data_IF_074806482957
#
_entry.id   IF_074806482957
#
_cell.length_a   1.000
_cell.length_b   1.000
_cell.length_c   1.000
_cell.angle_alpha   90.00
_cell.angle_beta   90.00
_cell.angle_gamma   90.00
#
_symmetry.space_group_name_H-M   'P 1'
#
loop_
_entity.id
_entity.type
_entity.pdbx_description
1 polymer ?
#
# COMPACT_ATOMS: atom_id res chain seq x y z
N UNK A 1 -0.99 6.26 18.84
CA UNK A 1 -2.05 5.69 17.85
C UNK A 1 -3.32 4.79 18.15
N UNK A 2 -4.24 5.74 18.22
CA UNK A 2 -5.61 4.65 18.80
C UNK A 2 -5.80 3.17 18.33
N UNK A 3 -5.57 2.96 16.86
CA UNK A 3 -5.09 1.99 16.05
C UNK A 3 -4.31 0.69 16.57
N UNK A 4 -3.09 1.76 16.59
CA UNK A 4 -1.90 0.82 17.05
C UNK A 4 -1.85 0.54 18.62
N UNK A 5 -2.79 1.14 19.42
CA UNK A 5 -3.26 0.70 20.92
C UNK A 5 -4.24 -0.12 20.96
N UNK A 6 -4.48 -0.45 19.92
CA UNK A 6 -6.20 -1.64 20.35
C UNK A 6 -7.28 -1.21 20.64
N UNK A 7 -7.56 0.21 20.72
CA UNK A 7 -8.82 1.02 20.78
C UNK A 7 -9.88 1.22 20.10
N UNK A 8 -9.43 0.88 18.57
CA UNK A 8 -10.74 0.72 17.70
C UNK A 8 -9.81 0.28 16.79
N UNK A 9 -10.54 -0.40 15.85
CA UNK A 9 -10.64 -1.61 14.65
C UNK A 9 -10.93 -0.71 12.68
N UNK A 10 -10.03 -0.31 12.61
CA UNK A 10 -10.87 0.49 10.84
C UNK A 10 -9.17 0.83 10.18
N UNK A 11 -9.89 0.79 8.86
CA UNK A 11 -8.79 1.07 7.94
C UNK A 11 -7.35 2.00 8.38
N UNK A 12 -6.33 1.74 7.89
CA UNK A 12 -4.90 2.60 7.93
C UNK A 12 -4.97 3.20 6.66
N UNK A 13 -4.57 4.73 7.47
CA UNK A 13 -4.66 6.10 6.84
C UNK A 13 -3.01 6.07 5.91
N UNK A 14 -2.32 5.37 6.76
CA UNK A 14 -0.37 5.54 6.34
C UNK A 14 -0.06 4.06 6.46
N UNK A 15 -0.36 3.44 7.39
CA UNK A 15 0.84 2.53 7.41
C UNK A 15 0.98 2.38 9.06
N UNK A 16 1.20 1.07 9.72
CA UNK A 16 1.97 0.76 11.43
C UNK A 16 3.06 1.78 11.21
N UNK A 17 3.89 2.09 10.48
CA UNK A 17 5.18 2.61 10.59
C UNK A 17 5.79 3.56 9.32
N UNK A 18 6.59 4.62 8.71
CA UNK A 18 7.41 4.96 8.00
C UNK A 18 8.09 3.62 7.54
N UNK A 19 7.87 3.80 5.54
CA UNK A 19 8.61 2.31 5.45
C UNK A 19 9.72 2.75 5.19
N UNK A 20 10.03 4.30 4.70
CA UNK A 20 11.94 4.97 4.19
C UNK A 20 12.15 6.08 5.64
N UNK A 21 13.54 6.34 5.84
CA UNK A 21 14.02 6.92 6.35
C UNK A 21 13.58 8.76 6.18
N UNK A 22 13.80 9.34 6.17
CA UNK A 22 14.12 10.93 5.35
C UNK A 22 14.53 10.84 4.04
N UNK A 23 14.18 10.91 3.10
CA UNK A 23 14.72 10.97 1.86
C UNK A 23 14.63 12.43 1.34
N UNK A 24 16.21 13.04 0.43
CA UNK A 24 15.82 14.34 -0.58
C UNK A 24 15.32 14.36 -1.31
N UNK A 25 14.41 15.06 -2.37
CA UNK A 25 14.34 14.43 -3.62
C UNK A 25 14.30 15.77 -4.58
N UNK A 26 14.49 15.87 -5.98
CA UNK A 26 14.36 17.28 -6.45
C UNK A 26 13.31 17.92 -6.56
N UNK A 27 13.25 19.20 -6.29
CA UNK A 27 12.02 19.95 -6.41
C UNK A 27 12.56 21.75 -6.53
N UNK A 28 12.07 21.97 -7.65
CA UNK A 28 12.66 22.97 -7.83
C UNK A 28 12.69 24.57 -7.16
N UNK A 29 11.13 24.27 -6.43
CA UNK A 29 10.73 25.50 -5.51
C UNK A 29 11.28 25.15 -4.72
N UNK A 30 11.75 24.50 -3.91
CA UNK A 30 12.25 24.20 -2.70
C UNK A 30 13.71 25.15 -2.58
N UNK A 31 13.74 25.78 -0.75
CA UNK A 31 15.08 26.35 -0.60
C UNK A 31 16.28 24.98 -0.78
N UNK A 32 17.42 25.68 -1.58
CA UNK A 32 18.13 24.67 -1.76
C UNK A 32 18.10 23.02 -3.50
N UNK A 33 16.35 23.32 -3.62
CA UNK A 33 16.35 22.78 -4.73
C UNK A 33 15.91 21.26 -4.39
N UNK A 34 15.44 21.02 -3.56
CA UNK A 34 15.01 19.75 -2.74
C UNK A 34 14.43 19.57 -1.86
N UNK A 35 13.35 18.96 -2.07
CA UNK A 35 11.93 18.51 -0.81
C UNK A 35 12.51 17.22 -0.10
N UNK A 36 11.72 17.34 1.15
CA UNK A 36 12.24 16.57 2.05
C UNK A 36 11.00 15.33 1.48
N UNK A 37 11.14 13.71 1.77
CA UNK A 37 9.66 13.15 1.96
C UNK A 37 10.55 12.14 2.52
N UNK A 38 9.14 11.32 2.69
CA UNK A 38 8.93 10.15 3.72
C UNK A 38 8.02 9.59 3.30
N UNK A 39 8.27 7.54 2.91
CA UNK A 39 7.59 6.75 2.66
C UNK A 39 6.53 6.17 3.92
N UNK A 40 5.36 5.90 3.48
CA UNK A 40 4.48 5.05 4.43
C UNK A 40 3.98 3.90 3.13
N UNK A 41 3.57 2.77 4.05
CA UNK A 41 2.82 1.79 3.29
C UNK A 41 1.71 2.40 1.80
N UNK A 42 0.93 3.36 2.80
CA UNK A 42 -0.49 3.79 2.16
C UNK A 42 -0.35 5.11 1.61
N UNK A 43 0.59 5.89 2.17
CA UNK A 43 1.25 7.33 1.35
C UNK A 43 2.49 7.76 1.43
N UNK A 44 3.13 9.02 0.99
CA UNK A 44 4.02 9.94 1.63
C UNK A 44 3.89 10.98 1.83
N UNK A 45 4.71 11.24 3.17
CA UNK A 45 4.43 12.69 3.70
C UNK A 45 5.88 13.82 2.90
N UNK A 46 5.66 14.47 2.95
CA UNK A 46 6.69 15.71 2.26
C UNK A 46 6.57 17.03 2.59
N UNK A 47 7.56 17.33 2.90
CA UNK A 47 7.75 19.07 2.96
C UNK A 47 8.52 19.43 1.70
N UNK A 48 7.66 20.31 1.02
CA UNK A 48 8.46 21.02 -0.24
C UNK A 48 9.01 22.44 0.21
N UNK A 49 8.32 23.17 1.16
CA UNK A 49 9.55 23.80 1.67
C UNK A 49 9.83 24.21 2.95
N UNK A 50 10.95 24.11 3.02
CA UNK A 50 11.53 23.65 4.32
C UNK A 50 11.90 24.63 5.53
N UNK A 51 11.45 26.32 4.86
CA UNK A 51 11.65 27.40 5.43
C UNK A 51 10.20 28.06 5.69
N UNK A 52 9.11 27.21 4.97
CA UNK A 52 7.52 27.59 5.41
C UNK A 52 7.43 27.79 6.63
N UNK A 53 5.93 28.25 6.88
CA UNK A 53 5.81 28.23 8.40
C UNK A 53 5.28 26.89 9.10
N UNK A 54 5.83 26.44 10.05
CA UNK A 54 5.73 25.01 10.57
C UNK A 54 4.65 24.75 11.21
N UNK A 55 3.86 25.99 11.29
CA UNK A 55 2.63 26.05 12.33
C UNK A 55 1.34 25.69 11.46
N UNK A 56 1.60 25.64 10.19
CA UNK A 56 0.77 25.69 8.95
C UNK A 56 0.11 24.17 8.90
N UNK A 57 -1.10 23.71 9.05
CA UNK A 57 -1.02 22.82 8.82
C UNK A 57 -0.89 21.68 7.67
N UNK A 58 -0.34 22.90 6.27
CA UNK A 58 -0.16 22.10 5.05
C UNK A 58 1.21 22.50 5.05
N UNK A 59 2.47 22.67 5.91
CA UNK A 59 3.60 22.27 6.10
C UNK A 59 3.92 21.38 5.73
N UNK A 60 3.49 20.10 6.47
CA UNK A 60 3.90 18.89 5.62
C UNK A 60 2.37 18.25 4.81
N UNK A 61 2.76 18.24 3.80
CA UNK A 61 1.86 17.26 2.53
C UNK A 61 1.84 16.06 2.53
N UNK A 62 0.52 15.13 2.06
CA UNK A 62 0.74 13.87 1.65
C UNK A 62 0.69 14.23 0.01
N UNK A 63 1.30 13.35 -0.65
CA UNK A 63 1.69 13.27 -2.24
C UNK A 63 0.57 13.04 -2.79
N UNK A 64 0.61 13.80 -4.26
CA UNK A 64 -0.34 13.20 -5.49
C UNK A 64 -0.46 12.01 -6.06
N UNK A 65 -0.18 10.91 -5.13
CA UNK A 65 0.70 9.67 -5.60
C UNK A 65 -0.29 8.61 -6.74
N UNK A 66 -1.12 9.05 -6.81
CA UNK A 66 -2.37 8.10 -7.94
C UNK A 66 -2.77 9.30 -8.77
N UNK A 67 -2.37 10.63 -8.83
CA UNK A 67 -2.49 11.83 -9.75
C UNK A 67 -1.46 11.02 -10.45
N UNK A 68 -0.09 11.13 -9.92
CA UNK A 68 1.22 10.99 -10.60
C UNK A 68 1.55 9.56 -11.41
N UNK A 69 1.04 8.23 -10.70
CA UNK A 69 1.09 7.46 -10.92
C UNK A 69 0.20 6.74 -12.21
N UNK A 70 -0.99 7.20 -11.88
CA UNK A 70 -2.30 7.47 -13.31
C UNK A 70 -1.78 8.07 -14.38
N UNK A 71 -0.91 9.69 -14.52
CA UNK A 71 -0.69 10.20 -15.33
C UNK A 71 0.87 9.99 -16.13
N UNK A 72 1.29 9.39 -15.30
CA UNK A 72 2.93 9.58 -15.63
C UNK A 72 3.38 10.71 -15.41
N UNK A 73 3.01 11.92 -14.51
CA UNK A 73 3.99 12.97 -14.50
C UNK A 73 4.16 13.46 -13.22
N UNK A 74 5.50 13.01 -13.24
CA UNK A 74 6.37 13.12 -11.82
C UNK A 74 6.59 14.52 -11.63
N UNK A 75 6.01 14.74 -9.80
CA UNK A 75 6.40 15.95 -9.56
C UNK A 75 7.71 16.00 -8.78
N UNK A 76 8.18 17.29 -9.58
CA UNK A 76 9.86 17.76 -9.44
C UNK A 76 9.64 19.08 -9.33
N UNK A 77 8.62 20.13 -9.22
CA UNK A 77 8.08 21.19 -8.74
C UNK A 77 6.78 21.52 -8.40
N UNK A 78 6.33 23.08 -8.50
CA UNK A 78 4.89 23.19 -7.42
C UNK A 78 4.13 23.07 -9.37
N UNK A 79 5.05 23.23 -10.00
CA UNK A 79 4.47 23.11 -11.53
C UNK A 79 5.35 22.75 -12.47
N UNK A 80 6.51 21.75 -12.03
CA UNK A 80 7.61 21.36 -12.90
C UNK A 80 6.97 19.25 -12.43
N UNK A 81 7.33 18.74 -13.85
CA UNK A 81 7.13 17.45 -14.06
C UNK A 81 8.30 16.74 -14.86
N UNK A 82 8.55 15.61 -14.88
CA UNK A 82 9.35 14.76 -15.07
C UNK A 82 8.49 13.48 -15.82
N UNK A 83 7.88 13.52 -17.47
CA UNK A 83 7.46 12.47 -17.70
C UNK A 83 7.99 10.97 -17.71
N UNK A 84 6.94 9.99 -17.35
CA UNK A 84 7.73 8.64 -17.45
C UNK A 84 6.16 7.94 -17.57
N UNK A 85 6.24 6.95 -18.20
CA UNK A 85 5.45 5.63 -18.37
C UNK A 85 3.87 5.58 -17.10
N UNK A 86 2.83 5.87 -17.40
CA UNK A 86 1.90 5.22 -16.41
C UNK A 86 2.29 3.99 -15.67
N UNK A 87 1.87 3.97 -14.42
CA UNK A 87 2.30 2.56 -13.78
C UNK A 87 1.47 1.11 -14.02
N UNK A 88 1.64 0.46 -14.51
CA UNK A 88 1.67 -1.13 -14.32
C UNK A 88 1.59 -1.53 -13.53
N UNK A 89 0.93 -1.59 -12.63
CA UNK A 89 0.64 -1.61 -11.10
C UNK A 89 -0.77 -2.13 -10.90
N UNK A 90 -1.57 -3.16 -10.17
CA UNK A 90 -2.59 -3.48 -9.89
C UNK A 90 -3.05 -2.47 -8.52
N UNK A 91 -4.24 -1.90 -8.94
CA UNK A 91 -4.54 -0.45 -8.02
C UNK A 91 -5.66 -1.20 -7.11
N UNK A 92 -5.88 -2.64 -7.17
CA UNK A 92 -6.60 -3.18 -6.01
C UNK A 92 -6.67 -4.70 -6.30
N UNK A 93 -6.53 -6.10 -5.31
CA UNK A 93 -6.27 -7.35 -5.43
C UNK A 93 -4.49 -7.86 -5.48
N UNK A 94 -4.26 -9.08 -5.59
CA UNK A 94 -3.21 -9.53 -5.67
C UNK A 94 -2.05 -9.06 -6.49
N UNK A 95 -0.88 -8.84 -6.51
CA UNK A 95 0.16 -8.11 -7.43
C UNK A 95 0.23 -8.75 -8.60
N UNK A 96 0.10 -9.83 -8.66
CA UNK A 96 0.71 -11.11 -9.64
C UNK A 96 -0.79 -11.24 -10.60
N UNK A 97 -1.94 -10.58 -9.72
CA UNK A 97 -3.14 -10.69 -10.88
C UNK A 97 -3.41 -10.62 -12.52
N UNK A 98 -3.60 -10.96 -13.48
CA UNK A 98 -3.22 -10.75 -14.72
C UNK A 98 -4.49 -9.78 -15.02
N UNK A 99 -5.21 -9.63 -14.43
CA UNK A 99 -6.60 -9.41 -14.84
C UNK A 99 -7.06 -8.14 -14.17
N UNK A 100 -6.46 -7.71 -13.14
CA UNK A 100 -7.08 -6.65 -12.27
C UNK A 100 -6.47 -5.35 -13.03
N UNK A 101 -7.08 -3.67 -13.10
CA UNK A 101 -7.03 -3.09 -13.87
C UNK A 101 -5.73 -2.45 -13.09
N UNK A 102 -4.86 -1.50 -13.50
CA UNK A 102 -3.50 -0.99 -12.45
C UNK A 102 -3.72 0.54 -13.38
N UNK A 103 -3.09 1.46 -12.42
CA UNK A 103 -2.93 2.74 -12.62
C UNK A 103 -2.70 3.54 -13.83
N UNK A 104 -1.99 2.57 -14.79
CA UNK A 104 -1.80 2.77 -16.32
C UNK A 104 -3.53 2.67 -16.95
N UNK A 105 -4.51 1.24 -16.42
CA UNK A 105 -5.42 1.30 -17.30
C UNK A 105 -6.44 2.44 -16.43
N UNK A 106 -6.66 3.19 -15.29
CA UNK A 106 -7.38 4.13 -14.94
C UNK A 106 -6.97 5.21 -15.69
N UNK A 107 -5.52 5.54 -16.60
CA UNK A 107 -5.25 6.75 -17.09
C UNK A 107 -6.39 6.86 -18.25
N UNK A 108 -7.06 5.89 -19.03
CA UNK A 108 -8.04 5.69 -19.70
C UNK A 108 -9.22 6.34 -19.50
N UNK A 109 -9.39 6.67 -18.21
CA UNK A 109 -11.34 6.78 -17.62
C UNK A 109 -10.95 7.85 -17.06
N UNK A 110 -9.47 8.90 -17.20
CA UNK A 110 -9.61 9.86 -15.97
C UNK A 110 -10.36 11.17 -16.58
N UNK A 111 -10.15 11.03 -17.78
CA UNK A 111 -11.29 12.67 -18.34
C UNK A 111 -12.74 12.06 -18.62
N UNK A 112 -13.40 11.13 -18.06
CA UNK A 112 -14.63 10.42 -18.80
C UNK A 112 -15.45 10.67 -17.11
N UNK A 113 -16.51 11.11 -17.09
CA UNK A 113 -17.48 11.35 -15.90
C UNK A 113 -18.78 10.99 -16.25
N UNK A 114 -19.61 10.42 -15.64
CA UNK A 114 -21.04 10.20 -15.52
C UNK A 114 -21.98 11.21 -15.15
N UNK A 115 -23.12 11.83 -16.20
CA UNK A 115 -23.68 12.73 -16.19
C UNK A 115 -24.96 13.26 -15.16
N UNK A 116 -25.25 11.46 -14.73
CA UNK A 116 -26.87 11.46 -13.98
C UNK A 116 -26.27 10.94 -12.37
N UNK A 117 -26.97 12.31 -11.46
CA UNK A 117 -26.45 12.21 -10.20
C UNK A 117 -27.51 11.11 -9.54
N UNK A 118 -26.98 10.21 -8.55
CA UNK A 118 -27.73 9.28 -8.08
C UNK A 118 -27.91 7.63 -8.69
N UNK A 119 -27.15 7.96 -9.77
CA UNK A 119 -27.69 6.51 -10.88
C UNK A 119 -26.51 5.23 -10.35
N UNK A 120 -27.39 3.89 -10.28
CA UNK A 120 -26.64 2.91 -9.34
C UNK A 120 -25.24 2.66 -10.19
N UNK A 121 -23.89 2.38 -9.97
CA UNK A 121 -22.71 2.66 -9.80
C UNK A 121 -22.75 1.10 -10.54
N UNK A 122 -23.18 0.70 -12.14
CA UNK A 122 -22.80 -0.48 -12.78
C UNK A 122 -21.20 -0.63 -13.79
N UNK A 123 -20.62 0.27 -13.80
CA UNK A 123 -19.44 0.63 -14.96
C UNK A 123 -18.81 -0.09 -14.22
N UNK A 124 -18.50 -0.85 -15.27
CA UNK A 124 -16.95 -2.02 -15.11
C UNK A 124 -15.63 -1.87 -15.67
N UNK A 125 -14.78 -1.87 -15.50
CA UNK A 125 -13.35 -1.55 -15.89
C UNK A 125 -12.58 -2.62 -15.84
N UNK A 126 -12.33 -3.06 -17.48
CA UNK A 126 -11.31 -3.84 -17.56
C UNK A 126 -9.81 -3.72 -17.87
N UNK A 127 -8.45 -4.63 -17.22
CA UNK A 127 -7.59 -4.36 -17.49
C UNK A 127 -6.88 -3.46 -18.89
N UNK A 128 -7.64 -4.02 -20.06
CA UNK A 128 -7.24 -2.92 -21.07
C UNK A 128 -8.09 -1.89 -21.32
N UNK A 129 -9.06 -1.35 -20.67
CA UNK A 129 -9.02 0.08 -19.92
C UNK A 129 -10.76 -0.16 -21.17
N UNK A 130 -10.92 -1.27 -21.12
CA UNK A 130 -12.76 -1.38 -22.11
C UNK A 130 -13.52 -0.94 -20.88
N UNK A 131 -14.45 -0.48 -20.98
CA UNK A 131 -15.62 0.35 -19.63
C UNK A 131 -16.99 -0.69 -20.76
N UNK A 132 -17.49 -1.82 -19.93
CA UNK A 132 -18.48 -1.39 -20.07
C UNK A 132 -19.85 -1.70 -19.05
N UNK A 133 -20.76 -2.35 -18.55
CA UNK A 133 -22.22 -2.55 -17.58
C UNK A 133 -22.31 -3.58 -17.35
N UNK A 134 -22.54 -3.59 -16.08
CA UNK A 134 -22.92 -5.14 -15.83
C UNK A 134 -24.40 -4.57 -14.71
N UNK A 135 -25.46 -4.72 -15.08
CA UNK A 135 -26.70 -4.77 -14.44
C UNK A 135 -26.89 -5.10 -13.05
N UNK A 136 -25.80 -6.51 -12.80
CA UNK A 136 -25.97 -7.19 -11.21
C UNK A 136 -25.43 -6.39 -10.25
N UNK A 137 -24.89 -5.38 -10.87
CA UNK A 137 -23.86 -4.60 -9.86
C UNK A 137 -24.95 -4.06 -8.67
N UNK A 138 -26.01 -3.47 -9.96
CA UNK A 138 -26.62 -2.51 -8.69
C UNK A 138 -27.22 -2.93 -7.54
N UNK A 139 -27.13 -4.63 -7.37
CA UNK A 139 -27.80 -5.32 -5.97
C UNK A 139 -26.89 -4.72 -4.49
N UNK A 140 -25.95 -4.23 -5.42
CA UNK A 140 -24.61 -3.84 -3.71
C UNK A 140 -24.61 -2.11 -3.63
N UNK A 141 -25.89 -1.52 -4.36
CA UNK A 141 -26.47 -0.34 -3.65
C UNK A 141 -25.29 1.01 -3.97
N UNK A 142 -24.22 0.55 -4.50
CA UNK A 142 -22.86 1.99 -4.76
C UNK A 142 -24.00 2.87 -5.72
N UNK A 143 -23.64 4.18 -5.50
CA UNK A 143 -24.40 5.40 -6.39
C UNK A 143 -23.72 6.42 -6.89
N UNK A 144 -23.58 7.15 -7.29
CA UNK A 144 -22.62 8.87 -7.46
C UNK A 144 -23.95 9.65 -6.69
N UNK A 145 -22.39 9.89 -5.66
CA UNK A 145 -22.60 10.82 -4.36
C UNK A 145 -22.94 12.28 -4.08
N UNK A 146 -21.61 12.55 -4.67
CA UNK A 146 -21.19 13.88 -4.86
C UNK A 146 -20.19 14.37 -5.48
N UNK A 147 -21.13 15.40 -6.32
CA UNK A 147 -20.18 16.15 -7.53
C UNK A 147 -18.96 16.58 -6.83
N UNK A 148 -17.90 16.56 -7.50
CA UNK A 148 -17.15 17.72 -7.42
C UNK A 148 -16.28 18.32 -8.94
N UNK A 149 -17.21 19.44 -8.50
CA UNK A 149 -16.69 20.53 -9.65
C UNK A 149 -15.68 20.81 -10.12
N UNK A 150 -14.70 20.81 -8.91
CA UNK A 150 -13.24 21.43 -9.19
C UNK A 150 -12.50 20.23 -10.15
N UNK A 151 -12.75 18.95 -10.49
CA UNK A 151 -12.25 17.90 -11.24
C UNK A 151 -13.36 17.19 -11.92
N UNK A 152 -14.62 17.79 -12.16
CA UNK A 152 -15.68 17.10 -13.00
C UNK A 152 -16.06 15.77 -12.41
N UNK A 153 -15.78 14.94 -11.61
CA UNK A 153 -15.92 13.94 -11.01
C UNK A 153 -16.99 13.59 -10.10
N UNK A 154 -17.63 12.33 -9.67
CA UNK A 154 -18.34 11.62 -8.85
C UNK A 154 -18.01 11.39 -7.50
N UNK A 155 -17.97 11.25 -6.62
CA UNK A 155 -17.64 10.52 -5.61
C UNK A 155 -18.57 9.53 -5.07
N UNK A 156 -18.32 8.18 -5.40
CA UNK A 156 -18.94 6.73 -4.90
C UNK A 156 -19.50 6.81 -3.52
N UNK A 157 -20.80 6.91 -2.96
CA UNK A 157 -21.55 6.54 -1.99
C UNK A 157 -20.90 6.20 -0.67
N UNK A 158 -20.45 4.66 -0.99
CA UNK A 158 -18.95 4.15 -0.08
C UNK A 158 -17.85 4.85 0.24
N UNK A 159 -17.30 5.40 -0.43
CA UNK A 159 -16.25 6.16 -0.66
C UNK A 159 -17.28 7.88 0.37
N UNK A 160 -17.69 8.57 -0.16
CA UNK A 160 -18.31 9.56 0.10
C UNK A 160 -19.01 9.17 2.20
N UNK A 161 -19.44 7.72 2.34
CA UNK A 161 -19.56 7.45 3.73
C UNK A 161 -18.33 7.39 4.34
N UNK A 162 -17.39 6.77 4.05
CA UNK A 162 -16.38 6.45 4.94
C UNK A 162 -15.36 8.23 5.02
N UNK A 163 -15.24 8.69 3.92
CA UNK A 163 -14.73 10.21 4.23
C UNK A 163 -15.69 11.34 5.08
N UNK A 164 -16.36 11.61 5.27
CA UNK A 164 -17.41 11.56 6.13
C UNK A 164 -17.51 10.94 8.06
N UNK A 165 -16.81 9.67 7.79
CA UNK A 165 -17.33 9.21 8.63
C UNK A 165 -16.41 9.81 10.12
N UNK A 166 -17.19 9.00 11.26
CA UNK A 166 -16.67 9.10 12.73
C UNK A 166 -15.79 8.31 12.79
N UNK A 167 -15.05 8.25 14.65
CA UNK A 167 -14.82 7.39 14.97
C UNK A 167 -13.96 7.79 16.65
N UNK A 168 -13.40 6.71 16.96
CA UNK A 168 -12.39 7.28 17.76
C UNK A 168 -10.98 7.59 17.83
N UNK A 169 -10.84 8.98 17.77
CA UNK A 169 -9.70 9.78 17.73
C UNK A 169 -8.60 10.06 19.40
N UNK A 170 -7.01 10.49 19.26
CA UNK A 170 -6.89 10.84 20.06
C UNK A 170 -6.01 12.19 19.82
N UNK A 171 -6.19 13.00 20.44
CA UNK A 171 -5.96 14.29 20.74
C UNK A 171 -6.09 15.35 21.92
N UNK A 172 -5.34 15.66 22.65
CA UNK A 172 -4.49 16.34 23.99
C UNK A 172 -4.52 15.52 25.06
N UNK A 173 -4.25 14.23 24.99
CA UNK A 173 -4.26 13.13 25.79
C UNK A 173 -5.33 12.37 26.03
N UNK A 174 -6.65 12.64 25.18
CA UNK A 174 -7.87 11.82 25.38
C UNK A 174 -8.13 11.41 24.39
N UNK A 175 -8.91 10.18 24.76
CA UNK A 175 -9.93 9.46 23.47
C UNK A 175 -11.15 10.24 23.38
N UNK A 176 -11.78 10.79 21.82
CA UNK A 176 -12.97 11.12 21.76
C UNK A 176 -13.39 10.99 20.43
N UNK A 177 -14.55 11.02 19.82
CA UNK A 177 -15.37 10.09 19.16
C UNK A 177 -15.66 11.43 18.10
N UNK A 178 -14.68 11.80 17.26
CA UNK A 178 -14.49 12.64 16.04
C UNK A 178 -14.42 12.31 14.75
N UNK A 179 -14.49 13.56 13.85
CA UNK A 179 -14.69 13.09 12.14
C UNK A 179 -13.23 12.72 11.95
N UNK A 180 -13.20 11.33 11.32
CA UNK A 180 -11.93 11.13 11.40
C UNK A 180 -10.66 12.01 9.82
N UNK A 181 -11.67 12.45 9.33
CA UNK A 181 -11.16 13.48 8.77
C UNK A 181 -11.46 14.68 8.52
N UNK A 182 -10.50 15.90 9.00
CA UNK A 182 -11.01 17.18 9.60
C UNK A 182 -11.55 17.89 8.37
N UNK A 183 -10.69 17.61 7.05
CA UNK A 183 -11.63 17.60 5.49
C UNK A 183 -11.83 16.36 5.00
N UNK A 184 -12.76 15.87 4.69
CA UNK A 184 -13.06 14.75 3.83
C UNK A 184 -12.03 14.36 2.29
N UNK A 185 -11.38 15.42 1.95
CA UNK A 185 -10.35 15.63 0.74
C UNK A 185 -8.89 15.99 1.40
N UNK A 186 -8.58 16.00 2.45
CA UNK A 186 -7.43 16.05 3.55
C UNK A 186 -6.76 14.70 3.06
N UNK A 187 -7.28 13.29 3.06
CA UNK A 187 -6.23 12.06 3.04
C UNK A 187 -6.20 11.36 1.73
N UNK A 188 -7.26 11.91 0.93
CA UNK A 188 -7.72 11.50 -0.04
C UNK A 188 -7.39 12.13 -1.37
N UNK A 189 -7.25 13.81 -1.10
CA UNK A 189 -7.46 14.42 -2.32
C UNK A 189 -9.15 14.25 -3.40
N UNK A 190 -8.70 15.29 -4.15
CA UNK A 190 -10.48 15.38 -5.14
C UNK A 190 -10.03 13.79 -5.76
N UNK A 191 -11.03 13.50 -6.20
CA UNK A 191 -11.53 12.64 -6.96
C UNK A 191 -11.02 12.75 -8.45
N UNK A 192 -10.38 12.15 -8.98
CA UNK A 192 -9.54 11.92 -10.81
C UNK A 192 -10.13 11.30 -11.82
N UNK A 193 -10.87 10.20 -11.39
CA UNK A 193 -11.72 9.51 -11.78
C UNK A 193 -13.30 9.30 -11.42
N UNK A 194 -14.01 8.83 -11.86
CA UNK A 194 -15.36 8.66 -11.30
C UNK A 194 -15.12 7.02 -10.97
N UNK A 195 -15.95 6.23 -10.30
CA UNK A 195 -15.55 4.70 -9.87
C UNK A 195 -16.36 4.11 -10.62
N UNK A 196 -15.16 2.74 -10.89
CA UNK A 196 -15.76 1.36 -11.50
C UNK A 196 -15.63 0.16 -10.84
N UNK A 197 -16.62 -0.60 -11.04
CA UNK A 197 -16.21 -1.67 -10.83
C UNK A 197 -15.02 -2.96 -11.56
N UNK A 198 -14.10 -3.71 -10.58
CA UNK A 198 -13.22 -4.23 -11.69
C UNK A 198 -13.66 -5.71 -10.83
N UNK A 199 -13.32 -7.07 -11.59
CA UNK A 199 -12.84 -8.04 -10.88
C UNK A 199 -11.46 -7.78 -11.19
N UNK A 200 -11.04 -8.43 -9.42
CA UNK A 200 -9.68 -8.82 -9.07
C UNK A 200 -9.88 -9.54 -8.25
N UNK A 201 -8.32 -10.21 -8.80
CA UNK A 201 -8.00 -11.42 -7.80
C UNK A 201 -7.70 -11.12 -6.02
N UNK A 202 -8.16 -11.40 -4.83
CA UNK A 202 -8.17 -11.28 -3.85
C UNK A 202 -7.93 -12.87 -3.10
N UNK A 203 -6.50 -12.87 -2.75
CA UNK A 203 -6.17 -14.18 -2.29
C UNK A 203 -6.38 -15.30 -2.97
N UNK A 204 -6.07 -15.33 -4.37
CA UNK A 204 -6.32 -16.38 -5.14
C UNK A 204 -7.74 -16.50 -6.00
N UNK A 205 -8.93 -15.20 -5.43
CA UNK A 205 -9.91 -15.63 -5.41
C UNK A 205 -10.10 -14.49 -6.37
N UNK A 206 -10.93 -14.69 -7.53
CA UNK A 206 -11.56 -13.52 -8.46
C UNK A 206 -13.22 -12.95 -7.46
N UNK A 207 -13.26 -11.77 -7.06
CA UNK A 207 -14.46 -10.75 -6.70
C UNK A 207 -14.39 -9.24 -7.17
N UNK A 208 -15.52 -9.05 -7.32
CA UNK A 208 -16.18 -8.03 -7.54
C UNK A 208 -15.49 -6.56 -6.47
N UNK A 209 -14.58 -5.46 -6.98
CA UNK A 209 -14.49 -4.21 -6.27
C UNK A 209 -15.14 -3.35 -6.89
N UNK A 210 -15.34 -2.39 -5.94
CA UNK A 210 -16.02 -1.03 -6.49
C UNK A 210 -14.43 -0.49 -6.64
N UNK A 211 -13.72 0.80 -7.91
CA UNK A 211 -12.57 0.88 -7.64
C UNK A 211 -12.66 2.49 -7.55
N UNK A 212 -12.35 3.86 -7.16
CA UNK A 212 -12.33 4.73 -6.93
C UNK A 212 -10.79 5.70 -7.09
N UNK A 213 -10.06 6.33 -8.23
CA UNK A 213 -8.78 7.05 -7.46
C UNK A 213 -9.05 8.81 -7.70
N UNK A 214 -8.29 8.72 -6.32
CA UNK A 214 -8.48 10.50 -5.64
C UNK A 214 -6.72 11.08 -6.27
N UNK A 215 -6.71 12.24 -6.13
CA UNK A 215 -5.45 12.75 -6.18
C UNK A 215 -4.03 12.20 -5.42
N UNK A 216 -4.61 11.37 -4.21
CA UNK A 216 -3.58 10.87 -3.12
C UNK A 216 -3.56 9.19 -3.29
N UNK A 217 -4.69 8.67 -3.47
CA UNK A 217 -4.89 7.50 -3.36
C UNK A 217 -6.06 6.88 -4.14
N UNK A 218 -6.22 5.42 -4.54
CA UNK A 218 -7.21 4.90 -4.85
C UNK A 218 -8.07 4.54 -3.71
N UNK A 219 -9.47 4.33 -3.50
CA UNK A 219 -9.68 3.59 -2.87
C UNK A 219 -10.87 2.10 -3.33
N UNK A 220 -10.98 1.36 -2.50
CA UNK A 220 -11.50 0.07 -2.96
C UNK A 220 -12.83 0.14 -1.73
N UNK A 221 -13.62 -0.75 -2.74
CA UNK A 221 -15.18 -1.12 -1.49
C UNK A 221 -15.40 -2.30 -1.72
N UNK A 222 -15.40 -3.64 -1.24
CA UNK A 222 -16.10 -5.26 -1.15
C UNK A 222 -16.89 -5.07 -0.19
N UNK A 223 -17.93 -5.44 -1.31
CA UNK A 223 -19.27 -5.32 0.01
C UNK A 223 -19.35 -6.43 0.48
N UNK A 224 -18.65 -7.66 0.29
CA UNK A 224 -18.77 -8.78 0.76
C UNK A 224 -17.70 -8.92 2.10
N UNK A 225 -17.15 -7.80 2.80
CA UNK A 225 -16.13 -7.91 3.95
C UNK A 225 -17.01 -7.20 4.82
N UNK A 226 -16.39 -7.20 6.21
CA UNK A 226 -17.12 -6.76 7.03
C UNK A 226 -17.39 -5.57 7.17
N UNK A 227 -18.72 -4.82 7.97
CA UNK A 227 -18.82 -3.36 7.51
C UNK A 227 -17.14 -2.35 7.86
N UNK A 228 -16.51 -2.47 8.96
CA UNK A 228 -15.14 -1.74 9.12
C UNK A 228 -14.06 -1.68 8.12
N UNK A 229 -14.26 -2.90 7.21
CA UNK A 229 -13.31 -3.38 6.16
C UNK A 229 -13.66 -3.24 4.71
N UNK A 230 -14.54 -2.81 4.53
CA UNK A 230 -15.67 -2.58 3.22
C UNK A 230 -14.77 -1.94 2.43
N UNK A 231 -14.38 -0.69 3.04
CA UNK A 231 -13.30 0.25 2.36
C UNK A 231 -11.87 0.29 2.48
N UNK A 232 -11.37 0.13 1.92
CA UNK A 232 -9.66 0.14 1.89
C UNK A 232 -8.72 1.23 1.40
N UNK A 233 -7.74 1.18 1.83
CA UNK A 233 -6.56 1.69 0.23
C UNK A 233 -5.60 0.90 0.13
N UNK A 234 -5.59 0.92 -0.96
CA UNK A 234 -4.33 -0.09 -1.35
C UNK A 234 -2.51 0.52 -0.37
N UNK A 235 -2.00 0.11 -0.82
CA UNK A 235 -0.21 0.21 -0.80
C UNK A 235 0.59 1.15 -1.86
N UNK A 236 -0.65 2.43 -1.97
CA UNK A 236 0.16 3.18 -2.88
C UNK A 236 1.28 3.75 -2.53
N UNK A 237 1.80 4.02 -1.31
CA UNK A 237 2.86 4.42 -1.21
C UNK A 237 4.08 3.64 -1.77
N UNK A 238 4.13 2.43 -1.46
CA UNK A 238 4.76 1.45 -1.70
C UNK A 238 5.20 1.18 -3.24
N UNK A 239 3.90 1.10 -3.97
CA UNK A 239 3.79 1.38 -5.17
C UNK A 239 4.36 2.77 -6.44
N UNK A 240 4.00 3.93 -5.39
CA UNK A 240 4.73 4.77 -6.24
C UNK A 240 6.11 5.19 -5.80
N UNK A 241 6.96 4.39 -4.78
CA UNK A 241 8.10 4.33 -4.59
C UNK A 241 8.49 3.35 -5.25
N UNK A 242 8.32 2.06 -5.57
CA UNK A 242 8.90 1.34 -6.57
C UNK A 242 8.77 2.11 -8.30
N UNK A 243 7.75 2.70 -8.56
CA UNK A 243 7.69 3.51 -9.91
C UNK A 243 8.39 4.91 -10.15
N UNK A 244 8.34 4.91 -8.88
CA UNK A 244 9.59 6.11 -9.06
C UNK A 244 11.16 5.99 -9.00
N UNK A 245 11.91 4.87 -8.17
CA UNK A 245 12.62 4.50 -8.00
C UNK A 245 13.42 3.42 -9.00
N UNK A 246 12.44 2.23 -8.88
CA UNK A 246 12.35 0.83 -9.42
C UNK A 246 12.53 1.83 -11.52
N UNK A 247 13.32 1.22 -12.25
CA UNK A 247 13.84 1.92 -13.35
C UNK A 247 13.02 1.48 -14.43
N UNK A 248 12.13 3.11 -14.62
CA UNK A 248 11.42 3.15 -15.59
C UNK A 248 11.84 2.38 -17.04
N UNK A 249 11.86 1.47 -17.49
CA UNK A 249 11.53 1.05 -18.40
C UNK A 249 12.65 -0.40 -19.26
N UNK A 250 13.30 -0.57 -18.51
CA UNK A 250 14.00 -1.97 -18.19
C UNK A 250 12.64 -2.89 -18.14
N UNK A 251 12.70 -3.98 -19.36
CA UNK A 251 12.19 -5.32 -19.50
C UNK A 251 13.08 -6.09 -18.56
N UNK A 252 12.62 -6.34 -17.27
CA UNK A 252 13.86 -7.13 -16.81
C UNK A 252 14.27 -8.43 -17.28
N UNK A 253 15.41 -8.38 -18.13
CA UNK A 253 16.38 -9.30 -18.67
C UNK A 253 16.67 -9.99 -16.75
N UNK A 254 17.18 -11.28 -16.95
CA UNK A 254 17.69 -12.02 -15.85
C UNK A 254 18.55 -11.96 -16.14
N UNK A 255 19.36 -10.45 -15.45
CA UNK A 255 20.72 -10.20 -15.49
C UNK A 255 20.60 -9.31 -14.10
N UNK A 256 21.51 -10.33 -13.34
CA UNK A 256 21.65 -9.79 -12.15
C UNK A 256 20.45 -9.92 -10.93
N UNK A 257 20.58 -11.22 -10.39
CA UNK A 257 19.59 -11.19 -8.91
C UNK A 257 21.30 -10.95 -8.21
N UNK A 258 21.26 -9.57 -7.77
CA UNK A 258 22.42 -9.76 -6.43
C UNK A 258 21.59 -10.23 -5.41
N UNK A 259 22.36 -11.08 -4.74
CA UNK A 259 22.21 -12.02 -3.57
C UNK A 259 21.35 -11.02 -2.54
N UNK A 260 22.39 -9.84 -2.29
CA UNK A 260 22.40 -8.81 -1.20
C UNK A 260 23.00 -9.22 -0.09
N UNK A 261 22.59 -8.07 0.46
CA UNK A 261 22.49 -8.30 2.05
C UNK A 261 21.77 -8.54 3.21
N UNK A 262 20.67 -9.37 2.81
CA UNK A 262 20.00 -9.95 3.95
C UNK A 262 19.93 -10.55 4.50
N UNK A 263 19.71 -10.36 5.88
CA UNK A 263 19.72 -11.27 7.25
C UNK A 263 18.57 -11.33 8.14
N UNK A 264 18.89 -12.56 9.05
CA UNK A 264 17.71 -12.58 9.79
C UNK A 264 18.45 -12.04 11.29
N UNK A 265 17.76 -10.68 11.33
CA UNK A 265 18.17 -9.90 12.60
C UNK A 265 17.73 -10.33 13.96
N UNK A 266 16.28 -10.95 14.15
CA UNK A 266 15.67 -12.12 15.20
C UNK A 266 14.77 -12.70 14.89
N UNK A 267 14.70 -13.60 15.85
CA UNK A 267 13.92 -14.84 15.97
C UNK A 267 12.89 -14.57 17.35
N UNK A 268 11.78 -14.79 17.13
CA UNK A 268 11.00 -14.66 17.84
C UNK A 268 10.36 -15.99 18.77
N UNK A 269 10.62 -17.25 19.52
CA UNK A 269 10.66 -18.55 19.42
C UNK A 269 8.97 -18.64 20.77
N UNK A 270 9.09 -17.77 21.53
CA UNK A 270 8.31 -18.01 22.42
C UNK A 270 7.44 -16.54 22.54
N UNK A 271 6.54 -16.43 21.84
CA UNK A 271 5.69 -14.80 22.18
C UNK A 271 4.70 -14.81 23.26
N UNK A 272 4.81 -15.85 24.49
CA UNK A 272 4.07 -15.80 25.76
C UNK A 272 4.85 -14.20 26.46
N UNK A 273 6.43 -14.28 26.24
CA UNK A 273 6.92 -12.97 27.19
C UNK A 273 6.52 -11.82 26.55
N UNK A 274 6.68 -11.59 25.07
CA UNK A 274 6.39 -10.63 24.24
C UNK A 274 4.83 -9.98 24.46
N UNK A 275 5.03 -8.60 25.14
CA UNK A 275 3.54 -7.48 24.94
C UNK A 275 3.92 -7.46 23.23
N UNK A 276 2.67 -8.22 23.01
CA UNK A 276 1.89 -7.92 21.61
C UNK A 276 2.10 -8.76 20.63
N UNK A 277 2.86 -9.44 20.89
CA UNK A 277 3.49 -10.99 19.94
C UNK A 277 2.44 -12.03 20.41
N UNK A 278 1.56 -12.90 19.38
CA UNK A 278 0.75 -13.78 19.49
C UNK A 278 1.76 -15.00 18.93
N UNK A 279 2.41 -15.07 18.04
CA UNK A 279 3.25 -16.17 17.28
C UNK A 279 4.34 -15.96 17.21
N UNK A 280 5.39 -17.08 17.17
CA UNK A 280 6.88 -17.04 16.26
C UNK A 280 7.10 -16.11 15.44
N UNK A 281 7.89 -15.29 15.27
CA UNK A 281 8.27 -14.83 14.02
C UNK A 281 9.64 -14.53 13.55
N UNK A 282 10.25 -14.68 12.46
CA UNK A 282 11.91 -14.08 12.33
C UNK A 282 11.97 -12.69 11.37
N UNK A 283 12.61 -11.81 11.97
CA UNK A 283 12.73 -10.34 11.29
C UNK A 283 14.11 -10.55 10.25
N UNK A 284 13.39 -10.30 9.23
CA UNK A 284 14.45 -10.50 8.08
C UNK A 284 14.61 -8.75 7.56
N UNK A 285 15.78 -8.34 7.58
CA UNK A 285 16.40 -6.93 7.17
C UNK A 285 17.11 -7.24 5.54
N UNK A 286 17.00 -6.07 5.57
CA UNK A 286 17.84 -5.94 4.22
C UNK A 286 18.46 -5.03 4.61
N UNK A 287 20.27 -4.99 4.28
CA UNK A 287 21.12 -4.49 5.03
C UNK A 287 22.27 -3.90 3.65
N UNK A 288 21.80 -4.27 2.71
CA UNK A 288 22.03 -3.41 1.28
C UNK A 288 22.12 -2.07 0.93
N UNK A 289 22.27 -1.53 0.15
CA UNK A 289 21.51 -0.16 -0.49
C UNK A 289 20.85 -0.08 -1.65
N UNK A 290 20.67 -1.24 -2.65
CA UNK A 290 19.49 -1.97 -3.37
C UNK A 290 18.68 -2.40 -2.79
N UNK A 291 17.02 -2.51 -3.46
CA UNK A 291 16.01 -3.12 -3.08
C UNK A 291 16.24 -4.77 -3.60
N UNK A 292 15.89 -5.73 -2.71
CA UNK A 292 16.03 -6.86 -2.92
C UNK A 292 14.32 -7.69 -3.29
N UNK A 293 14.27 -8.46 -4.48
CA UNK A 293 13.58 -9.10 -4.90
C UNK A 293 13.48 -10.69 -3.80
N UNK A 294 12.88 -11.02 -2.80
CA UNK A 294 12.82 -12.12 -2.32
C UNK A 294 11.94 -13.02 -2.84
N UNK A 295 11.83 -13.39 -4.46
CA UNK A 295 10.99 -14.63 -4.68
C UNK A 295 12.31 -15.64 -4.71
N UNK A 296 11.70 -16.71 -4.45
CA UNK A 296 12.46 -17.94 -4.29
C UNK A 296 13.64 -17.88 -2.75
N UNK A 297 13.66 -16.74 -2.59
CA UNK A 297 14.40 -16.62 -0.96
C UNK A 297 13.69 -17.65 0.04
N UNK A 298 14.49 -18.45 0.69
CA UNK A 298 14.11 -19.38 2.05
C UNK A 298 14.33 -19.21 3.17
N UNK A 299 13.61 -19.19 4.09
CA UNK A 299 13.86 -19.15 5.89
C UNK A 299 13.76 -20.66 5.76
N UNK A 300 14.57 -21.44 6.96
CA UNK A 300 14.53 -22.41 7.26
C UNK A 300 15.11 -22.71 9.07
N UNK A 301 14.43 -23.34 9.32
CA UNK A 301 14.51 -24.16 11.06
C UNK A 301 15.60 -25.04 11.14
N UNK A 302 16.39 -25.40 11.78
CA UNK A 302 17.05 -26.89 12.19
C UNK A 302 16.71 -27.90 11.23
N UNK A 303 15.36 -28.15 12.00
CA UNK A 303 14.46 -29.48 11.58
C UNK A 303 14.70 -29.28 10.03
N UNK A 304 14.88 -28.62 9.50
CA UNK A 304 14.17 -28.60 7.63
C UNK A 304 13.06 -28.24 7.10
N UNK A 305 12.55 -27.82 8.44
CA UNK A 305 10.85 -27.01 8.11
C UNK A 305 11.77 -25.54 7.14
N UNK A 306 11.25 -25.49 5.89
CA UNK A 306 11.50 -24.40 5.06
C UNK A 306 10.06 -23.43 4.51
N UNK A 307 9.96 -22.34 4.48
CA UNK A 307 9.13 -21.16 3.90
C UNK A 307 9.87 -20.98 2.66
N UNK A 308 9.05 -20.82 1.37
CA UNK A 308 9.88 -20.01 0.24
C UNK A 308 8.87 -18.83 0.32
N UNK A 309 9.60 -17.21 -0.23
CA UNK A 309 9.12 -16.63 -0.13
C UNK A 309 8.52 -16.59 -1.77
N UNK A 310 7.14 -15.86 -2.20
CA UNK A 310 6.67 -15.98 -2.94
C UNK A 310 7.07 -14.57 -4.47
N UNK A 311 6.65 -14.76 -5.44
CA UNK A 311 6.74 -13.70 -6.01
C UNK A 311 6.45 -12.26 -5.64
N UNK A 312 6.55 -11.31 -5.84
CA UNK A 312 6.00 -9.72 -5.32
C UNK A 312 6.59 -9.36 -4.29
N UNK A 313 7.19 -10.15 -3.66
CA UNK A 313 7.79 -9.52 -2.15
C UNK A 313 9.52 -9.09 -2.57
N UNK A 314 9.56 -7.67 -1.88
CA UNK A 314 10.45 -7.02 -2.29
C UNK A 314 10.93 -6.07 -0.82
N UNK A 315 12.07 -6.16 -0.40
CA UNK A 315 12.73 -5.25 0.50
C UNK A 315 13.83 -4.35 0.64
N UNK A 316 13.07 -3.16 0.64
CA UNK A 316 14.03 -1.99 0.36
C UNK A 316 15.28 -1.75 1.40
N UNK A 317 16.44 -0.84 0.67
CA UNK A 317 17.52 -1.10 1.76
C UNK A 317 17.01 -0.20 3.00
N UNK A 318 17.54 -1.12 4.22
CA UNK A 318 17.39 -0.64 5.43
C UNK A 318 16.07 -1.09 5.95
N UNK A 319 15.20 -1.87 5.32
CA UNK A 319 13.72 -2.27 5.77
C UNK A 319 13.68 -3.33 5.86
N UNK A 320 12.83 -3.76 6.67
CA UNK A 320 12.92 -4.88 7.72
C UNK A 320 10.92 -5.57 7.58
N UNK A 321 11.25 -7.12 7.54
CA UNK A 321 9.86 -7.70 7.45
C UNK A 321 9.67 -8.72 8.58
N UNK A 322 8.55 -8.92 8.67
CA UNK A 322 8.31 -10.55 9.94
C UNK A 322 7.29 -11.43 8.85
N UNK A 323 8.57 -12.88 9.08
CA UNK A 323 8.12 -14.20 8.64
C UNK A 323 7.07 -14.71 10.18
N UNK A 324 6.37 -14.40 10.04
CA UNK A 324 4.95 -15.28 11.25
C UNK A 324 5.17 -16.65 10.85
N UNK A 325 5.05 -17.46 11.38
CA UNK A 325 4.67 -19.18 11.68
C UNK A 325 3.14 -19.13 11.38
N UNK A 326 2.30 -18.15 11.67
CA UNK A 326 0.67 -18.74 11.98
C UNK A 326 0.41 -18.20 10.43
N UNK A 327 -1.02 -18.99 10.66
CA UNK A 327 -1.94 -18.04 9.55
C UNK A 327 -2.27 -16.44 9.44
N UNK A 328 -2.31 -15.69 8.49
CA UNK A 328 -2.76 -14.31 8.93
C UNK A 328 -2.82 -13.71 7.04
N UNK A 329 -3.20 -12.63 6.82
CA UNK A 329 -2.89 -12.03 5.49
C UNK A 329 -1.64 -11.49 5.34
N UNK A 330 -1.10 -11.95 4.31
CA UNK A 330 -0.10 -11.08 3.75
C UNK A 330 0.26 -9.53 3.97
N UNK A 331 1.14 -9.14 4.21
CA UNK A 331 0.87 -7.31 4.15
C UNK A 331 2.73 -7.31 3.58
N UNK A 332 3.12 -5.81 3.65
CA UNK A 332 4.53 -5.77 3.29
C UNK A 332 5.46 -6.00 4.16
N UNK A 333 5.31 -5.90 5.40
CA UNK A 333 6.13 -6.12 6.70
C UNK A 333 5.60 -7.29 7.54
N UNK A 334 4.29 -8.01 6.96
CA UNK A 334 4.43 -9.04 7.60
C UNK A 334 3.68 -9.99 6.81
N UNK A 335 4.43 -11.43 6.69
CA UNK A 335 4.35 -12.61 5.48
C UNK A 335 4.29 -13.67 6.49
N UNK A 336 3.28 -14.53 6.14
CA UNK A 336 2.60 -15.67 7.12
C UNK A 336 2.97 -16.60 6.38
N UNK A 337 3.73 -17.91 7.39
CA UNK A 337 3.82 -19.17 6.56
C UNK A 337 2.97 -19.89 6.78
N UNK A 338 1.29 -19.66 7.43
CA UNK A 338 0.66 -20.20 7.38
C UNK A 338 0.12 -21.91 8.59
N UNK A 339 1.20 -22.22 9.13
CA UNK A 339 1.27 -23.26 9.86
C UNK A 339 0.64 -22.56 11.52
N UNK A 340 -0.01 -24.13 12.15
CA UNK A 340 -0.95 -24.00 13.33
C UNK A 340 0.34 -24.83 14.36
N UNK A 341 1.82 -25.00 14.23
CA UNK A 341 2.68 -25.40 15.09
C UNK A 341 3.54 -24.79 15.27
N UNK A 342 4.57 -24.44 15.94
CA UNK A 342 5.43 -24.03 16.28
C UNK A 342 6.52 -24.56 15.60
N UNK A 343 7.88 -23.27 14.49
CA UNK A 343 8.74 -23.96 14.06
C UNK A 343 10.22 -23.98 15.00
N UNK A 344 10.34 -23.23 15.48
CA UNK A 344 11.31 -22.76 16.62
C UNK A 344 11.42 -23.17 17.75
N UNK A 345 12.18 -24.00 18.59
CA UNK A 345 12.19 -24.25 19.64
C UNK A 345 12.66 -23.00 20.65
N UNK A 346 11.65 -23.49 22.14
CA UNK A 346 11.78 -22.20 23.17
C UNK A 346 13.08 -22.48 23.47
N UNK A 347 13.82 -23.67 23.70
CA UNK A 347 14.62 -24.36 24.27
C UNK A 347 16.39 -23.69 23.68
N UNK A 348 16.15 -23.21 22.25
CA UNK A 348 17.08 -22.76 21.67
C UNK A 348 17.47 -23.50 20.41
N UNK A 349 17.23 -22.74 19.14
CA UNK A 349 17.21 -23.54 18.14
C UNK A 349 17.96 -22.34 17.27
N UNK A 350 17.50 -22.85 15.36
CA UNK A 350 18.32 -21.93 14.89
C UNK A 350 17.46 -21.46 13.24
N UNK A 351 17.73 -20.15 13.13
CA UNK A 351 17.27 -20.11 11.70
C UNK A 351 18.12 -19.50 10.74
N UNK A 352 18.11 -20.35 9.11
CA UNK A 352 18.81 -19.69 8.49
C UNK A 352 18.15 -19.10 7.10
N UNK A 353 18.92 -18.10 6.63
CA UNK A 353 18.20 -17.29 5.25
C UNK A 353 19.04 -17.70 4.31
N UNK A 354 18.23 -18.53 3.58
CA UNK A 354 18.92 -19.31 1.97
C UNK A 354 18.54 -17.96 0.83
N UNK A 355 19.17 -17.63 -0.04
CA UNK A 355 19.50 -17.53 -1.08
C UNK A 355 19.10 -18.27 -2.76
N UNK A 356 18.31 -17.57 -3.42
CA UNK A 356 17.56 -18.55 -4.69
C UNK A 356 18.41 -19.55 -5.62
N UNK A 357 19.83 -19.44 -5.20
CA UNK A 357 21.14 -20.57 -5.27
C UNK A 357 21.27 -21.40 -4.45
N UNK A 358 20.63 -21.32 -3.44
CA UNK A 358 20.66 -22.62 -2.85
C UNK A 358 21.83 -22.20 -1.54
N UNK A 359 22.45 -20.96 -1.48
CA UNK A 359 23.47 -20.61 -0.66
C UNK A 359 22.91 -20.07 0.58
N UNK A 360 23.11 -20.28 1.72
CA UNK A 360 22.68 -19.69 3.26
C UNK A 360 23.53 -18.66 3.20
N UNK A 361 22.78 -17.67 3.81
CA UNK A 361 23.83 -16.16 3.47
C UNK A 361 23.58 -15.31 4.81
N UNK A 362 22.63 -15.97 5.63
CA UNK A 362 22.80 -15.44 7.09
C UNK A 362 22.48 -16.88 7.78
N UNK A 363 22.65 -16.43 9.44
CA UNK A 363 22.07 -17.73 10.62
C UNK A 363 21.86 -16.88 11.37
N UNK A 364 20.80 -16.95 12.87
CA UNK A 364 20.40 -16.77 13.68
C UNK A 364 20.44 -17.84 14.74
N UNK A 365 21.09 -17.82 15.93
CA UNK A 365 20.95 -18.47 17.09
C UNK A 365 20.92 -17.89 18.18
N UNK A 366 19.94 -18.58 19.00
CA UNK A 366 19.93 -17.88 20.34
C UNK A 366 19.40 -19.40 21.66
#
# INVERSE_FOLDING_TARGET
>A
MPIVAQQTQRTWMWGPAATTGLLSEPYVNSPGGTRIVQYFDKSRMEINNRDGDRSSPWYVTNGLLASELISGRMAVGDSAWLAREPAVVNVAGDADDPAGPTYATFATVRDASRSVQGAPIVATLARDGNVDTNPWLAQWGATDAEWVSLTGHWVASPFWAFMQSQGTVYKGGIYATEPLFENPFYATGYPITDAYWANVRVGGTASDVLVQCFERRCLTYTPANSPEWQVEAGNIGLHYYTWRYGQAGETLTPANITTGDLRIDYILADPSWEEGAKYEYALIRNHDDVTIHLKGWQVKDESGTTFTFPDGVFLLPGASLRLHVAKGLNTPTDIYWGRTGAVWNNGGDSGYLIDPTGKTVSGYFY
#
